data_IF_962976301665
#
_entry.id   IF_962976301665
#
_cell.length_a   1.000
_cell.length_b   1.000
_cell.length_c   1.000
_cell.angle_alpha   90.00
_cell.angle_beta   90.00
_cell.angle_gamma   90.00
#
_symmetry.space_group_name_H-M   'P 1'
#
loop_
_entity.id
_entity.type
_entity.pdbx_description
1 polymer ?
#
# COMPACT_ATOMS: atom_id res chain seq x y z
N UNK A 1 -27.87 -21.06 -24.47
CA UNK A 1 -28.15 -19.57 -25.09
C UNK A 1 -26.86 -18.55 -25.40
N UNK A 2 -26.08 -18.78 -26.71
CA UNK A 2 -24.95 -18.57 -27.06
C UNK A 2 -25.69 -16.83 -27.40
N UNK A 3 -24.92 -16.18 -26.59
CA UNK A 3 -25.38 -14.12 -26.55
C UNK A 3 -24.30 -14.34 -27.78
N UNK A 4 -24.76 -13.89 -28.75
CA UNK A 4 -24.98 -13.00 -29.84
C UNK A 4 -24.17 -11.95 -29.26
N UNK A 5 -22.61 -11.75 -28.97
CA UNK A 5 -21.97 -10.43 -29.22
C UNK A 5 -22.13 -9.32 -30.30
N UNK A 6 -23.11 -8.57 -30.10
CA UNK A 6 -23.28 -7.28 -31.54
C UNK A 6 -22.07 -7.17 -31.32
N UNK A 7 -21.69 -7.16 -32.95
CA UNK A 7 -20.58 -6.34 -33.58
C UNK A 7 -20.65 -4.82 -33.41
N UNK A 8 -19.49 -4.31 -32.43
CA UNK A 8 -20.24 -2.88 -32.87
C UNK A 8 -19.46 -2.33 -34.16
N UNK A 9 -20.39 -1.25 -34.30
CA UNK A 9 -19.93 -0.74 -35.44
C UNK A 9 -19.01 0.02 -35.80
N UNK A 10 -18.08 -0.03 -36.58
CA UNK A 10 -16.75 0.33 -36.97
C UNK A 10 -16.28 1.74 -36.64
N UNK A 11 -17.02 2.63 -36.70
CA UNK A 11 -17.36 4.08 -36.14
C UNK A 11 -16.68 4.12 -34.79
N UNK A 12 -17.84 3.33 -33.76
CA UNK A 12 -18.15 2.82 -32.40
C UNK A 12 -16.49 2.50 -32.00
N UNK A 13 -16.15 1.00 -32.25
CA UNK A 13 -14.82 1.16 -32.48
C UNK A 13 -13.84 1.82 -32.59
N UNK A 14 -13.55 2.51 -33.74
CA UNK A 14 -12.92 3.73 -33.67
C UNK A 14 -13.03 4.92 -32.50
N UNK A 15 -13.56 5.35 -32.35
CA UNK A 15 -14.17 6.19 -30.98
C UNK A 15 -13.65 5.78 -29.80
N UNK A 16 -14.49 4.62 -29.66
CA UNK A 16 -14.07 4.01 -28.26
C UNK A 16 -12.16 3.82 -28.18
N UNK A 17 -11.67 3.36 -29.25
CA UNK A 17 -9.78 3.19 -29.12
C UNK A 17 -9.39 4.59 -29.23
N UNK A 18 -9.87 5.29 -29.71
CA UNK A 18 -9.17 6.29 -29.60
C UNK A 18 -8.92 7.25 -28.47
N UNK A 19 -10.65 7.49 -27.80
CA UNK A 19 -10.91 8.01 -26.51
C UNK A 19 -9.53 6.98 -25.34
N UNK A 20 -9.45 5.90 -25.55
CA UNK A 20 -8.91 4.62 -24.57
C UNK A 20 -7.43 5.48 -24.98
N UNK A 21 -7.35 5.66 -26.29
CA UNK A 21 -5.41 6.08 -26.53
C UNK A 21 -5.12 7.09 -25.84
N UNK A 22 -6.07 8.18 -26.09
CA UNK A 22 -6.28 9.39 -25.49
C UNK A 22 -5.97 9.56 -24.01
N UNK A 23 -6.76 8.87 -22.82
CA UNK A 23 -6.99 8.23 -21.56
C UNK A 23 -5.96 7.75 -21.24
N UNK A 24 -5.30 6.80 -22.09
CA UNK A 24 -3.62 6.48 -21.29
C UNK A 24 -2.58 7.24 -22.03
N UNK A 25 -2.55 7.95 -22.37
CA UNK A 25 -1.67 9.62 -22.73
C UNK A 25 -1.59 10.56 -22.12
N UNK A 26 -2.86 10.68 -21.25
CA UNK A 26 -3.12 11.66 -20.08
C UNK A 26 -2.88 10.63 -18.59
N UNK A 27 -2.88 9.43 -18.88
CA UNK A 27 -2.56 9.18 -17.37
C UNK A 27 -1.38 8.95 -17.22
N UNK A 28 -0.57 8.55 -18.09
CA UNK A 28 0.78 8.20 -18.42
C UNK A 28 1.65 9.59 -18.39
N UNK A 29 1.28 10.31 -18.50
CA UNK A 29 2.19 11.58 -19.15
C UNK A 29 2.51 12.41 -17.60
N UNK A 30 1.63 12.47 -16.47
CA UNK A 30 2.59 12.44 -14.86
C UNK A 30 3.69 11.81 -15.25
N UNK A 31 3.62 10.35 -15.17
CA UNK A 31 4.66 9.93 -14.78
C UNK A 31 6.18 9.78 -16.03
N UNK A 32 5.33 10.01 -16.92
CA UNK A 32 6.69 9.97 -17.90
C UNK A 32 7.50 11.45 -17.68
N UNK A 33 6.43 12.22 -17.40
CA UNK A 33 7.14 14.17 -17.00
C UNK A 33 7.74 13.49 -15.82
N UNK A 34 7.44 12.93 -14.63
CA UNK A 34 8.67 13.14 -13.45
C UNK A 34 9.49 11.90 -14.20
N UNK A 35 9.51 10.88 -14.33
CA UNK A 35 11.00 10.52 -15.13
C UNK A 35 11.71 10.83 -16.10
N UNK A 36 11.46 11.67 -16.83
CA UNK A 36 11.61 12.67 -17.46
C UNK A 36 12.70 13.71 -16.00
N UNK A 37 12.15 14.30 -15.69
CA UNK A 37 12.14 15.54 -14.51
C UNK A 37 13.67 14.93 -13.97
N UNK A 38 13.51 13.79 -13.84
CA UNK A 38 14.14 12.89 -12.86
C UNK A 38 15.96 13.13 -13.21
N UNK A 39 16.09 12.94 -14.20
CA UNK A 39 17.13 13.48 -14.75
C UNK A 39 17.69 14.89 -15.39
N UNK A 40 17.11 16.17 -15.07
CA UNK A 40 17.56 17.38 -14.87
C UNK A 40 18.14 17.48 -13.79
N UNK A 41 18.14 19.23 -13.92
CA UNK A 41 19.08 20.18 -12.56
C UNK A 41 17.39 20.57 -11.66
N UNK A 42 17.43 20.77 -10.66
CA UNK A 42 16.40 21.49 -9.79
C UNK A 42 15.91 22.45 -10.86
N UNK A 43 16.52 23.00 -11.26
CA UNK A 43 17.15 24.90 -12.09
C UNK A 43 15.98 24.77 -13.24
N UNK A 44 15.69 23.37 -14.22
CA UNK A 44 15.11 23.16 -15.04
C UNK A 44 13.50 23.29 -14.72
N UNK A 45 13.30 22.76 -13.24
CA UNK A 45 11.92 22.85 -13.00
C UNK A 45 11.98 23.99 -12.09
N UNK A 46 12.13 24.39 -11.56
CA UNK A 46 12.02 25.16 -10.44
C UNK A 46 12.13 26.70 -10.68
N UNK A 47 13.00 27.34 -11.97
CA UNK A 47 13.63 28.67 -12.08
C UNK A 47 12.08 29.17 -12.71
N UNK A 48 11.44 30.78 -12.28
CA UNK A 48 10.86 31.07 -13.08
C UNK A 48 10.77 31.27 -14.26
N UNK A 49 11.85 30.43 -14.97
CA UNK A 49 11.83 30.32 -16.51
C UNK A 49 10.68 29.35 -17.16
N UNK A 50 10.70 29.49 -18.12
CA UNK A 50 9.54 29.03 -19.36
C UNK A 50 9.63 27.53 -19.05
N UNK A 51 8.61 27.39 -18.77
CA UNK A 51 8.10 25.53 -19.08
C UNK A 51 9.28 24.75 -19.70
N UNK A 52 9.78 25.55 -21.04
CA UNK A 52 10.61 25.06 -21.49
C UNK A 52 11.78 24.63 -21.63
N UNK A 53 12.30 25.19 -20.37
CA UNK A 53 13.54 24.43 -19.58
C UNK A 53 13.34 23.22 -18.82
N UNK A 54 12.81 23.10 -19.02
CA UNK A 54 12.03 21.52 -18.15
C UNK A 54 12.13 20.44 -19.10
N UNK A 55 11.80 20.76 -20.82
CA UNK A 55 11.56 20.03 -21.88
C UNK A 55 13.35 20.00 -22.57
N UNK A 56 14.07 21.28 -22.32
CA UNK A 56 15.16 21.16 -23.27
C UNK A 56 16.03 21.25 -22.58
N UNK A 57 16.10 20.99 -20.99
CA UNK A 57 16.93 20.69 -20.21
C UNK A 57 18.68 22.05 -19.99
N UNK A 58 18.13 23.29 -20.39
CA UNK A 58 19.18 23.97 -21.24
C UNK A 58 20.04 24.36 -19.83
N UNK A 59 19.61 24.43 -18.37
CA UNK A 59 20.28 24.45 -17.43
C UNK A 59 20.92 23.22 -16.51
N UNK A 60 20.79 21.89 -17.49
CA UNK A 60 21.36 20.74 -17.05
C UNK A 60 22.40 20.57 -18.12
N UNK A 61 22.33 21.30 -19.26
CA UNK A 61 23.42 20.95 -20.40
C UNK A 61 24.31 22.10 -19.79
N UNK A 62 24.43 23.48 -19.11
CA UNK A 62 25.28 24.18 -19.28
C UNK A 62 25.99 23.86 -17.55
N UNK A 63 25.48 23.16 -16.76
CA UNK A 63 25.74 22.72 -15.75
C UNK A 63 26.69 21.44 -15.81
N UNK A 64 25.87 20.69 -15.98
CA UNK A 64 26.51 19.03 -16.91
C UNK A 64 27.22 18.80 -17.96
N UNK A 65 27.22 19.59 -18.71
CA UNK A 65 27.89 19.31 -20.18
C UNK A 65 26.80 18.61 -21.04
N UNK A 66 25.53 17.60 -20.46
CA UNK A 66 24.91 17.44 -21.17
C UNK A 66 23.28 17.48 -20.78
N UNK A 67 22.13 16.99 -21.91
CA UNK A 67 20.72 17.23 -22.18
C UNK A 67 20.69 16.23 -20.26
N UNK A 68 20.87 15.24 -19.91
CA UNK A 68 20.68 14.73 -18.75
C UNK A 68 21.82 14.55 -17.53
N UNK A 69 21.25 14.49 -16.53
CA UNK A 69 22.56 14.08 -15.39
C UNK A 69 22.03 13.15 -14.29
N UNK A 70 22.62 12.43 -13.61
CA UNK A 70 22.41 11.48 -12.46
C UNK A 70 22.42 11.98 -10.83
N UNK A 71 22.88 13.05 -10.88
CA UNK A 71 23.51 13.59 -9.75
C UNK A 71 22.09 14.22 -8.94
N UNK A 72 21.10 14.23 -9.30
CA UNK A 72 19.99 13.76 -8.25
C UNK A 72 19.74 12.94 -7.65
N UNK A 73 20.24 11.64 -8.23
CA UNK A 73 20.28 10.14 -7.73
C UNK A 73 21.25 10.17 -6.75
N UNK A 74 22.65 10.41 -7.16
CA UNK A 74 23.46 10.66 -5.99
C UNK A 74 23.49 11.33 -4.96
N UNK A 75 23.20 12.61 -5.27
CA UNK A 75 22.60 13.19 -4.02
C UNK A 75 21.45 12.69 -3.14
N UNK A 76 20.60 12.05 -3.72
CA UNK A 76 19.45 11.75 -2.70
C UNK A 76 20.35 9.98 -2.35
N UNK A 77 20.87 9.46 -2.69
CA UNK A 77 20.79 7.78 -2.63
C UNK A 77 22.21 8.35 -1.64
N UNK A 78 23.39 9.01 -1.70
CA UNK A 78 24.30 9.41 -1.06
C UNK A 78 24.68 10.10 -0.06
N UNK A 79 23.87 11.57 -0.47
CA UNK A 79 24.49 12.45 1.05
C UNK A 79 23.09 12.95 1.36
N UNK A 80 21.72 12.81 0.99
CA UNK A 80 20.86 12.19 2.21
C UNK A 80 20.69 10.84 3.03
N UNK A 81 21.70 10.01 2.10
CA UNK A 81 21.46 8.46 2.71
C UNK A 81 19.47 7.80 2.60
N UNK A 82 19.07 8.15 1.23
CA UNK A 82 17.84 7.98 1.66
C UNK A 82 17.60 6.42 1.01
N UNK A 83 18.86 5.43 1.36
CA UNK A 83 18.96 4.09 0.97
C UNK A 83 18.40 3.74 2.93
N UNK A 84 18.54 4.70 3.80
CA UNK A 84 17.93 4.09 4.81
C UNK A 84 16.65 4.30 4.61
N UNK A 85 16.10 5.03 4.14
CA UNK A 85 14.72 5.33 4.67
C UNK A 85 14.18 4.03 3.34
N UNK A 86 14.60 3.65 2.56
CA UNK A 86 14.38 2.22 1.68
C UNK A 86 14.21 0.98 2.80
N UNK A 87 15.62 1.30 3.23
CA UNK A 87 15.66 -0.23 4.10
C UNK A 87 14.21 -0.17 5.49
N UNK A 88 14.32 1.02 6.05
CA UNK A 88 13.45 1.02 6.89
C UNK A 88 11.60 1.29 6.51
N UNK A 89 11.56 1.72 5.26
CA UNK A 89 10.63 1.01 4.86
C UNK A 89 10.11 -0.14 4.41
N UNK A 90 11.31 -1.19 3.79
CA UNK A 90 11.11 -2.50 3.42
C UNK A 90 10.72 -3.07 4.96
N UNK A 91 11.50 -2.72 6.05
CA UNK A 91 11.03 -3.45 7.61
C UNK A 91 9.75 -2.92 7.72
N UNK A 92 9.57 -1.92 8.08
CA UNK A 92 7.72 -1.58 7.99
C UNK A 92 6.84 -2.22 7.71
N UNK A 93 6.77 -2.42 6.12
CA UNK A 93 6.42 -3.02 5.17
C UNK A 93 6.04 -4.34 5.50
N UNK A 94 7.32 -4.73 5.49
CA UNK A 94 7.20 -6.19 5.59
C UNK A 94 6.42 -7.15 6.81
N UNK A 95 7.12 -6.34 8.12
CA UNK A 95 6.17 -6.60 9.65
C UNK A 95 5.07 -6.43 10.03
N UNK A 96 4.55 -4.96 9.10
CA UNK A 96 3.01 -4.74 9.46
C UNK A 96 2.58 -6.00 8.12
N UNK A 97 2.82 -6.16 7.21
CA UNK A 97 1.98 -6.95 6.24
C UNK A 97 2.08 -8.74 6.53
N UNK A 98 2.74 -9.15 7.27
CA UNK A 98 3.10 -10.21 7.79
C UNK A 98 2.33 -10.40 8.82
N UNK A 99 2.34 -9.62 9.63
CA UNK A 99 1.36 -9.35 11.28
C UNK A 99 0.15 -9.20 10.83
N UNK A 100 -0.67 -8.14 10.27
CA UNK A 100 -1.61 -8.07 9.91
C UNK A 100 -2.37 -9.23 8.98
N UNK A 101 -1.60 -10.26 8.42
CA UNK A 101 -2.42 -10.82 8.05
C UNK A 101 -2.46 -12.25 8.34
N UNK A 102 -1.23 -12.59 9.06
CA UNK A 102 -1.50 -13.71 10.19
C UNK A 102 -2.92 -13.30 10.79
N UNK A 103 -2.73 -12.37 11.97
CA UNK A 103 -4.07 -11.81 12.61
C UNK A 103 -5.05 -12.22 11.82
N UNK A 104 -4.90 -11.53 10.78
CA UNK A 104 -6.09 -11.27 9.87
C UNK A 104 -7.05 -12.46 9.58
N UNK A 105 -6.17 -13.57 9.03
CA UNK A 105 -6.62 -14.42 8.58
C UNK A 105 -7.22 -15.51 9.32
N UNK A 106 -6.40 -15.52 10.73
CA UNK A 106 -7.14 -16.37 11.98
C UNK A 106 -8.12 -16.04 12.19
N UNK A 107 -8.14 -14.60 12.70
CA UNK A 107 -9.58 -13.65 13.42
C UNK A 107 -10.52 -14.10 11.91
N UNK A 108 -10.09 -13.49 10.85
CA UNK A 108 -11.34 -13.53 9.39
C UNK A 108 -11.82 -14.98 9.13
N UNK A 109 -10.54 -16.15 9.69
CA UNK A 109 -11.34 -17.58 9.88
C UNK A 109 -12.33 -17.65 11.00
N UNK A 110 -11.97 -17.15 12.03
CA UNK A 110 -12.91 -17.30 13.22
C UNK A 110 -14.72 -16.73 13.05
N UNK A 111 -13.99 -15.54 12.39
CA UNK A 111 -15.67 -14.63 12.25
C UNK A 111 -16.04 -15.57 11.56
N UNK A 112 -15.86 -15.74 10.16
CA UNK A 112 -16.26 -16.31 8.87
C UNK A 112 -17.02 -17.79 9.49
N UNK A 113 -16.68 -18.84 10.20
CA UNK A 113 -17.02 -20.01 10.70
C UNK A 113 -17.94 -19.72 12.28
N UNK A 114 -17.99 -18.46 13.01
CA UNK A 114 -18.47 -18.50 14.03
C UNK A 114 -20.12 -18.56 13.96
N UNK A 115 -20.87 -18.33 12.71
CA UNK A 115 -22.61 -18.09 12.59
C UNK A 115 -23.35 -17.30 13.52
N UNK A 116 -22.56 -16.29 14.53
CA UNK A 116 -23.23 -15.75 15.11
C UNK A 116 -22.90 -14.16 14.54
N UNK A 117 -24.47 -13.43 14.77
CA UNK A 117 -24.32 -11.96 14.61
C UNK A 117 -23.33 -11.26 15.36
N UNK A 118 -22.37 -11.57 16.18
CA UNK A 118 -21.71 -10.83 16.57
C UNK A 118 -20.43 -10.54 16.00
N UNK A 119 -20.00 -11.49 15.02
CA UNK A 119 -18.73 -11.15 14.16
C UNK A 119 -19.63 -10.27 13.05
N UNK A 120 -20.87 -10.16 12.59
CA UNK A 120 -20.85 -8.80 11.72
C UNK A 120 -20.94 -7.31 12.73
N UNK A 121 -21.29 -7.22 13.72
CA UNK A 121 -21.22 -6.07 14.97
C UNK A 121 -19.55 -5.90 15.15
N UNK A 122 -18.97 -6.71 15.45
CA UNK A 122 -17.07 -6.50 15.10
C UNK A 122 -16.73 -5.87 14.70
N UNK A 123 -17.19 -6.52 13.32
CA UNK A 123 -16.74 -6.28 11.67
C UNK A 123 -17.17 -4.58 11.27
N UNK A 124 -18.13 -4.12 12.00
CA UNK A 124 -18.85 -3.03 11.76
C UNK A 124 -18.21 -2.04 12.72
N UNK A 125 -17.95 -2.38 13.95
CA UNK A 125 -16.97 -1.35 14.72
C UNK A 125 -15.61 -1.31 14.50
N UNK A 126 -14.93 -1.99 13.78
CA UNK A 126 -13.56 -2.21 13.28
C UNK A 126 -13.83 -0.98 12.25
N UNK A 127 -14.60 -1.02 11.43
CA UNK A 127 -14.49 -0.71 10.28
C UNK A 127 -14.77 0.95 10.48
N UNK A 128 -15.47 0.97 11.64
CA UNK A 128 -16.40 2.65 12.33
C UNK A 128 -14.89 3.14 13.24
N UNK A 129 -14.26 2.57 13.54
CA UNK A 129 -12.96 2.74 13.87
C UNK A 129 -11.96 3.03 12.65
N UNK A 130 -11.85 2.43 11.43
CA UNK A 130 -11.41 2.48 10.36
C UNK A 130 -11.09 4.14 9.90
N UNK A 131 -12.75 4.49 9.56
CA UNK A 131 -13.41 5.70 9.28
C UNK A 131 -12.55 6.95 10.19
N UNK A 132 -12.41 6.82 11.03
CA UNK A 132 -11.54 7.88 12.00
C UNK A 132 -9.91 8.47 11.33
N UNK A 133 -9.75 9.78 11.32
CA UNK A 133 -8.69 10.19 10.62
C UNK A 133 -7.57 9.94 11.54
N UNK A 134 -6.20 9.00 10.46
CA UNK A 134 -5.46 8.48 11.32
C UNK A 134 -4.52 9.23 12.14
N UNK A 135 -4.26 10.55 11.39
CA UNK A 135 -3.50 11.69 12.35
C UNK A 135 -4.20 12.20 13.93
N UNK A 136 -5.36 12.00 13.66
CA UNK A 136 -6.15 12.17 15.16
C UNK A 136 -6.15 11.28 16.02
N UNK A 137 -6.65 9.70 15.37
CA UNK A 137 -5.81 8.34 16.40
C UNK A 137 -4.22 8.40 16.89
N UNK A 138 -3.50 8.98 15.83
CA UNK A 138 -2.05 8.76 16.20
C UNK A 138 -1.56 10.00 17.17
N UNK A 139 -2.27 10.82 17.00
CA UNK A 139 -1.92 12.21 18.09
C UNK A 139 -2.33 12.07 19.53
N UNK A 140 -3.68 11.28 19.74
CA UNK A 140 -3.62 10.61 21.02
C UNK A 140 -2.83 10.04 21.57
N UNK A 141 -1.98 9.13 20.79
CA UNK A 141 -0.94 7.88 21.67
C UNK A 141 0.43 8.87 21.90
N UNK A 142 0.99 9.93 20.75
CA UNK A 142 2.01 10.46 21.16
C UNK A 142 2.68 10.91 22.32
N UNK A 143 1.80 11.54 23.55
CA UNK A 143 2.20 11.78 24.61
C UNK A 143 2.09 10.32 25.51
N UNK A 144 1.77 9.53 25.48
CA UNK A 144 2.09 8.21 25.88
C UNK A 144 3.41 7.58 25.38
N UNK A 145 3.85 7.61 24.14
CA UNK A 145 4.71 7.24 23.20
C UNK A 145 6.16 7.77 23.51
N UNK A 146 6.11 9.32 24.09
CA UNK A 146 7.29 10.04 24.13
C UNK A 146 7.63 9.22 26.31
N UNK A 147 6.62 9.22 27.03
CA UNK A 147 6.79 9.37 28.24
C UNK A 147 7.57 7.63 28.46
N UNK A 148 6.99 6.81 27.52
CA UNK A 148 7.14 5.57 27.86
C UNK A 148 8.72 5.39 26.92
N UNK A 149 9.27 6.02 26.12
CA UNK A 149 10.08 6.19 25.21
C UNK A 149 9.96 5.26 24.39
N UNK A 150 9.21 5.41 23.61
CA UNK A 150 8.38 4.29 22.11
C UNK A 150 8.51 4.97 21.27
N UNK A 151 8.91 6.72 21.50
CA UNK A 151 9.07 7.01 20.11
C UNK A 151 10.07 7.12 19.29
N UNK A 152 10.00 7.67 18.18
CA UNK A 152 11.12 7.56 16.92
C UNK A 152 11.73 5.70 16.38
N UNK A 153 10.91 4.65 16.93
CA UNK A 153 11.58 3.80 17.09
C UNK A 153 10.35 2.76 15.98
N UNK A 154 11.23 1.73 15.16
CA UNK A 154 10.82 1.33 14.19
C UNK A 154 9.01 0.39 14.65
N UNK A 155 9.74 -0.61 15.51
CA UNK A 155 8.97 -1.60 16.11
C UNK A 155 7.05 -0.77 16.51
N UNK A 156 7.27 0.31 17.13
CA UNK A 156 6.43 1.18 17.39
C UNK A 156 5.48 1.38 16.21
N UNK A 157 6.09 2.23 15.24
CA UNK A 157 5.52 2.68 13.88
C UNK A 157 4.78 1.47 13.31
N UNK A 158 5.61 0.04 13.34
CA UNK A 158 4.28 -1.28 12.96
C UNK A 158 3.31 -1.60 13.98
N UNK A 159 3.60 -1.87 15.00
CA UNK A 159 2.37 -1.71 15.64
C UNK A 159 1.17 -0.97 15.50
N UNK A 160 1.41 0.12 15.32
CA UNK A 160 0.24 1.53 15.27
C UNK A 160 -0.11 1.16 13.58
N UNK A 161 0.55 1.05 12.91
CA UNK A 161 0.27 0.22 11.32
C UNK A 161 -0.68 -0.88 11.32
N UNK A 162 -0.25 -1.90 11.90
CA UNK A 162 -1.17 -3.07 11.97
C UNK A 162 -2.39 -2.84 12.71
N UNK A 163 -2.47 -2.31 13.46
CA UNK A 163 -3.91 -1.81 14.29
C UNK A 163 -4.89 -1.08 13.24
N UNK A 164 -4.22 -0.07 12.89
CA UNK A 164 -5.03 1.20 11.81
C UNK A 164 -5.44 -0.33 10.49
N UNK A 165 -4.17 -1.11 9.98
CA UNK A 165 -4.71 -1.73 8.73
C UNK A 165 -5.47 -2.89 9.05
N UNK A 166 -5.87 -3.20 10.21
CA UNK A 166 -6.49 -4.66 11.13
C UNK A 166 -7.43 -4.67 10.36
N UNK A 167 -8.63 -3.27 10.74
CA UNK A 167 -9.90 -3.77 10.27
C UNK A 167 -10.15 -3.69 9.10
N UNK A 168 -9.39 -3.74 7.79
CA UNK A 168 -9.70 -3.80 6.67
C UNK A 168 -9.52 -4.71 6.27
N UNK A 169 -8.03 -5.26 6.60
CA UNK A 169 -7.42 -6.95 6.77
C UNK A 169 -8.20 -7.58 7.21
N UNK A 170 -8.84 -7.85 7.83
CA UNK A 170 -10.09 -8.89 9.04
C UNK A 170 -11.22 -8.68 8.37
N UNK A 171 -11.41 -7.88 7.53
CA UNK A 171 -12.91 -7.65 6.60
C UNK A 171 -12.65 -8.57 5.48
N UNK A 172 -11.72 -7.76 4.86
CA UNK A 172 -11.32 -8.38 3.47
C UNK A 172 -11.02 -9.73 3.55
N UNK A 173 -10.26 -10.55 4.35
CA UNK A 173 -10.21 -11.93 4.80
C UNK A 173 -11.67 -12.82 5.08
N UNK A 174 -11.98 -11.78 6.45
CA UNK A 174 -13.38 -12.27 6.33
C UNK A 174 -14.65 -13.21 5.02
N UNK A 175 -14.45 -11.75 4.13
CA UNK A 175 -15.27 -11.97 3.03
C UNK A 175 -14.48 -12.88 2.13
N UNK A 176 -13.53 -13.08 2.26
CA UNK A 176 -13.22 -14.07 1.31
C UNK A 176 -13.29 -15.53 1.71
N UNK A 177 -13.04 -15.51 2.99
CA UNK A 177 -13.76 -17.10 3.89
C UNK A 177 -15.14 -17.46 3.86
N UNK A 178 -16.36 -16.43 3.77
CA UNK A 178 -17.59 -16.61 3.48
C UNK A 178 -17.60 -17.39 1.62
N UNK A 179 -16.92 -17.07 1.05
CA UNK A 179 -17.03 -17.81 -0.08
C UNK A 179 -16.23 -19.12 -0.29
N UNK A 180 -15.64 -19.94 0.92
CA UNK A 180 -14.99 -21.31 1.09
C UNK A 180 -16.39 -22.03 1.54
N UNK A 181 -16.84 -22.81 0.77
CA UNK A 181 -17.90 -23.99 1.73
C UNK A 181 -17.19 -24.60 3.11
N UNK A 182 -18.26 -24.46 4.18
CA UNK A 182 -18.13 -24.94 4.76
C UNK A 182 -17.56 -26.75 4.95
N UNK A 183 -18.12 -27.61 3.88
CA UNK A 183 -18.51 -28.47 3.81
C UNK A 183 -16.73 -29.38 4.05
N UNK A 184 -15.95 -28.39 3.52
CA UNK A 184 -14.73 -28.15 3.24
C UNK A 184 -13.43 -28.77 4.53
N UNK A 185 -14.17 -27.86 5.96
CA UNK A 185 -14.28 -28.13 7.28
C UNK A 185 -14.07 -29.17 8.11
N UNK A 186 -15.69 -29.74 7.67
CA UNK A 186 -16.26 -30.51 7.80
C UNK A 186 -15.92 -31.85 7.26
N UNK A 187 -15.45 -32.19 5.94
CA UNK A 187 -14.56 -32.87 5.48
C UNK A 187 -13.14 -33.69 5.75
N UNK A 188 -12.27 -32.49 6.27
CA UNK A 188 -11.29 -32.49 6.86
C UNK A 188 -11.26 -33.49 8.31
N UNK A 189 -12.81 -32.68 9.11
CA UNK A 189 -12.62 -33.31 10.42
C UNK A 189 -13.19 -34.81 10.22
N UNK A 190 -13.88 -35.24 9.34
CA UNK A 190 -14.13 -36.33 9.45
C UNK A 190 -13.12 -37.49 8.65
N UNK A 191 -12.28 -36.51 8.30
CA UNK A 191 -10.36 -37.56 7.69
C UNK A 191 -9.54 -37.57 9.35
N UNK A 192 -10.07 -36.71 10.50
CA UNK A 192 -9.22 -36.70 11.75
C UNK A 192 -8.35 -36.05 12.20
N UNK A 193 -8.70 -34.65 11.09
CA UNK A 193 -8.16 -33.55 11.44
C UNK A 193 -8.67 -32.54 12.22
N UNK A 194 -7.53 -32.11 13.17
CA UNK A 194 -8.23 -31.37 14.30
C UNK A 194 -8.50 -29.83 13.75
N UNK A 195 -9.79 -28.74 14.62
CA UNK A 195 -9.86 -27.63 13.63
C UNK A 195 -8.21 -26.79 12.68
N UNK A 196 -7.27 -26.89 13.69
CA UNK A 196 -6.08 -25.86 13.49
C UNK A 196 -4.93 -26.66 12.33
N UNK A 197 -5.25 -27.99 11.93
CA UNK A 197 -4.94 -29.04 10.80
C UNK A 197 -5.58 -28.68 9.54
N UNK A 198 -7.41 -28.60 9.64
CA UNK A 198 -8.24 -28.41 9.02
C UNK A 198 -7.63 -26.60 8.39
N UNK A 199 -7.51 -26.09 9.01
CA UNK A 199 -6.99 -24.61 8.52
C UNK A 199 -5.80 -24.19 8.01
N UNK A 200 -4.89 -25.19 8.36
CA UNK A 200 -3.81 -24.58 8.08
C UNK A 200 -3.42 -25.57 6.66
N UNK A 201 -4.33 -26.57 6.36
CA UNK A 201 -3.69 -27.93 5.46
C UNK A 201 -4.61 -27.87 4.21
N UNK A 202 -5.63 -27.64 4.16
CA UNK A 202 -7.30 -27.51 3.78
C UNK A 202 -7.77 -26.34 3.02
N UNK A 203 -7.78 -25.30 4.41
CA UNK A 203 -8.49 -24.15 4.13
C UNK A 203 -7.18 -22.84 3.68
N UNK A 204 -6.29 -23.06 4.03
CA UNK A 204 -5.20 -21.86 3.91
C UNK A 204 -4.71 -21.99 2.70
N UNK A 205 -4.52 -23.29 2.11
CA UNK A 205 -4.50 -23.46 0.34
C UNK A 205 -5.44 -22.87 -0.61
N UNK A 206 -6.58 -23.44 -0.43
CA UNK A 206 -7.54 -22.68 -0.87
C UNK A 206 -7.72 -21.22 -1.06
N UNK A 207 -7.62 -20.61 0.10
CA UNK A 207 -7.59 -19.23 0.48
C UNK A 207 -6.40 -18.48 0.01
N UNK A 208 -5.28 -19.21 -0.26
CA UNK A 208 -4.35 -18.30 -0.97
C UNK A 208 -4.16 -17.58 -1.58
N UNK A 209 -4.96 -17.24 -2.57
CA UNK A 209 -5.41 -16.38 -3.75
C UNK A 209 -5.65 -14.96 -3.39
N UNK A 210 -6.93 -15.03 -1.86
CA UNK A 210 -7.19 -14.32 -1.12
C UNK A 210 -6.08 -13.65 -0.19
N UNK A 211 -5.61 -14.54 0.36
CA UNK A 211 -4.35 -13.99 1.16
C UNK A 211 -3.65 -13.13 0.67
N UNK A 212 -3.16 -13.20 -0.75
CA UNK A 212 -2.25 -12.44 -1.49
C UNK A 212 -2.84 -11.22 -1.88
N UNK A 213 -4.12 -11.43 -2.40
CA UNK A 213 -4.68 -10.41 -2.89
C UNK A 213 -4.70 -9.45 -1.28
N UNK A 214 -5.13 -9.55 -0.43
CA UNK A 214 -5.34 -8.79 1.02
C UNK A 214 -4.14 -8.50 1.25
N UNK A 215 -2.84 -9.01 1.08
CA UNK A 215 -1.65 -8.82 1.24
C UNK A 215 -1.00 -7.31 0.53
N UNK A 216 -1.22 -7.51 -0.71
CA UNK A 216 -1.02 -6.54 -1.51
C UNK A 216 -1.66 -5.06 -1.42
N UNK A 217 -2.88 -5.06 -0.63
CA UNK A 217 -3.42 -4.02 -0.29
C UNK A 217 -3.16 -3.67 0.64
N UNK A 218 -2.73 -4.09 1.87
CA UNK A 218 -2.15 -4.42 3.16
C UNK A 218 -0.63 -3.19 2.70
N UNK A 219 -0.06 -4.20 2.22
CA UNK A 219 1.47 -3.42 1.75
C UNK A 219 0.87 -1.68 1.15
N UNK A 220 0.08 -1.82 0.37
CA UNK A 220 -0.11 -0.34 -0.46
C UNK A 220 -0.47 0.69 0.82
N UNK A 221 -0.74 0.10 1.59
CA UNK A 221 -1.36 1.11 3.17
C UNK A 221 -0.06 1.07 3.62
N UNK A 222 0.26 0.29 3.85
CA UNK A 222 1.86 0.82 5.05
C UNK A 222 2.67 1.26 4.01
N UNK A 223 2.80 0.96 2.79
CA UNK A 223 3.80 1.54 1.88
C UNK A 223 3.78 3.47 1.71
N UNK A 224 2.56 3.42 1.62
CA UNK A 224 2.64 4.76 0.81
C UNK A 224 1.68 5.56 1.88
N UNK A 225 1.44 4.88 3.82
CA UNK A 225 1.48 6.21 4.93
C UNK A 225 2.54 6.93 5.08
N UNK A 226 1.84 8.07 4.98
CA UNK A 226 2.98 9.58 5.44
C UNK A 226 2.59 10.21 6.88
N UNK A 227 0.99 9.85 7.44
CA UNK A 227 0.94 10.11 8.39
C UNK A 227 1.32 9.59 9.78
N UNK A 228 1.00 8.67 10.09
CA UNK A 228 1.70 7.63 11.51
C UNK A 228 2.88 7.48 11.15
N UNK A 229 3.85 7.71 9.84
CA UNK A 229 5.40 7.57 9.80
C UNK A 229 5.95 8.51 10.21
N UNK A 230 5.36 9.86 9.72
CA UNK A 230 6.03 11.28 9.76
C UNK A 230 5.58 11.50 11.22
N UNK A 231 4.55 11.20 11.96
CA UNK A 231 4.75 11.35 13.34
C UNK A 231 5.14 10.67 14.13
N UNK A 232 5.50 9.33 14.17
CA UNK A 232 6.08 8.33 15.22
C UNK A 232 7.45 8.20 14.49
N UNK A 233 8.64 8.14 13.62
CA UNK A 233 9.42 8.44 13.37
C UNK A 233 10.22 9.61 13.46
N UNK A 234 11.77 9.72 14.03
CA UNK A 234 12.31 10.83 13.89
C UNK A 234 12.82 11.09 12.34
N UNK A 235 14.00 12.02 11.62
CA UNK A 235 14.34 11.98 10.85
C UNK A 235 15.39 10.85 10.21
N UNK A 236 16.21 10.15 11.40
CA UNK A 236 16.72 9.52 11.22
C UNK A 236 16.48 7.98 11.06
N UNK A 237 15.37 7.95 11.23
CA UNK A 237 14.58 6.26 11.17
C UNK A 237 13.24 6.63 10.15
N UNK A 238 12.67 7.67 9.36
CA UNK A 238 11.65 7.93 8.63
C UNK A 238 11.67 6.69 7.74
N UNK A 239 10.68 6.57 6.78
CA UNK A 239 10.31 5.89 6.07
C UNK A 239 10.44 7.09 4.50
N UNK A 240 10.52 6.29 3.15
CA UNK A 240 10.70 6.49 2.21
C UNK A 240 9.87 7.91 1.90
N UNK A 241 7.96 7.22 1.86
CA UNK A 241 7.24 8.85 2.11
C UNK A 241 6.98 10.08 2.89
N UNK A 242 7.25 10.01 3.96
CA UNK A 242 7.96 11.11 4.73
C UNK A 242 9.95 11.96 3.99
N UNK A 243 10.45 10.58 3.88
CA UNK A 243 12.03 11.17 3.36
C UNK A 243 11.80 12.21 1.83
N UNK A 244 10.80 11.57 1.20
CA UNK A 244 10.58 12.46 0.00
C UNK A 244 9.33 13.51 0.36
N UNK A 245 8.94 13.74 0.85
CA UNK A 245 8.11 14.61 1.71
C UNK A 245 9.13 15.89 1.94
N UNK A 246 9.96 15.81 3.13
CA UNK A 246 11.27 16.64 3.35
C UNK A 246 12.13 17.18 2.12
N UNK A 247 12.37 16.47 0.87
CA UNK A 247 13.24 17.15 -0.11
C UNK A 247 12.51 18.75 -0.57
#
# INVERSE_FOLDING_TARGET
MTSRASKASKPLMIASTSFVLIWIFVAAFPFVWTLWGSFKVQGDFFSKADWRYALNGTRTAIETGGLFTGAGYEGAWVQQEFWRAALNTAIVVLFTVVISLTLGTLGGYALARSGHNYAFWLLMIALVFRAMPHITLVSGYLLPFFEWNLWGHLPTTIIVLVAINQPFTLWMLHSFFLNIPKDLDESAKVDGCTQFQAFRHVIIPVMWPGVITTGLFSFLLAYNDFAVTSMLLSKDNQTMVPAIAGF
#
